data_IF_838687178508
#
_entry.id   IF_838687178508
#
_cell.length_a   1.000
_cell.length_b   1.000
_cell.length_c   1.000
_cell.angle_alpha   90.00
_cell.angle_beta   90.00
_cell.angle_gamma   90.00
#
_symmetry.space_group_name_H-M   'P 1'
#
loop_
_entity.id
_entity.type
_entity.pdbx_description
1 polymer ?
#
# COMPACT_ATOMS: atom_id res chain seq x y z
N UNK A 1 -13.01 -8.67 16.54
CA UNK A 1 -12.30 -10.03 16.60
C UNK A 1 -13.07 -10.38 15.13
N UNK A 2 -12.74 -9.94 14.09
CA UNK A 2 -12.95 -10.91 13.42
C UNK A 2 -12.46 -12.77 13.00
N UNK A 3 -12.74 -13.20 14.04
CA UNK A 3 -12.33 -14.96 13.96
C UNK A 3 -13.23 -15.28 13.24
N UNK A 4 -13.80 -15.82 12.03
CA UNK A 4 -14.25 -17.14 11.49
C UNK A 4 -14.56 -17.98 12.49
N UNK A 5 -15.08 -18.43 12.94
CA UNK A 5 -15.58 -19.82 13.29
C UNK A 5 -16.33 -20.72 12.40
N UNK A 6 -15.36 -21.97 12.34
CA UNK A 6 -15.86 -22.94 11.52
C UNK A 6 -16.78 -23.80 12.22
N UNK A 7 -17.65 -23.73 11.97
CA UNK A 7 -19.04 -24.75 12.90
C UNK A 7 -19.42 -25.69 11.46
N UNK A 8 -18.98 -27.15 12.05
CA UNK A 8 -19.12 -27.57 11.42
C UNK A 8 -20.00 -28.84 12.52
N UNK A 9 -21.48 -28.84 11.79
CA UNK A 9 -22.44 -29.74 12.94
C UNK A 9 -22.24 -31.35 12.27
N UNK A 10 -21.78 -32.32 12.81
CA UNK A 10 -21.94 -33.61 12.53
C UNK A 10 -22.85 -34.79 13.44
N UNK A 11 -23.68 -35.26 12.15
CA UNK A 11 -24.53 -36.17 13.25
C UNK A 11 -23.60 -37.49 13.60
N UNK A 12 -24.03 -38.15 14.70
CA UNK A 12 -23.39 -39.23 15.16
C UNK A 12 -23.73 -40.43 13.79
N UNK A 13 -24.41 -40.14 13.15
CA UNK A 13 -24.58 -41.42 11.60
C UNK A 13 -23.36 -41.42 11.15
N UNK A 14 -23.26 -42.73 10.80
CA UNK A 14 -21.70 -43.21 9.42
C UNK A 14 -22.46 -42.13 8.50
N UNK A 15 -20.98 -41.74 8.19
CA UNK A 15 -20.75 -41.23 6.60
C UNK A 15 -21.94 -41.63 5.59
N UNK A 16 -22.24 -40.91 4.81
CA UNK A 16 -23.43 -41.31 3.61
C UNK A 16 -22.40 -41.27 2.63
N UNK A 17 -21.56 -42.83 2.32
CA UNK A 17 -21.00 -42.94 1.25
C UNK A 17 -21.63 -43.18 -0.01
N UNK A 18 -21.23 -43.66 -1.76
CA UNK A 18 -21.99 -44.03 -2.64
C UNK A 18 -22.36 -45.16 -2.35
N UNK A 19 -21.84 -46.13 -1.40
CA UNK A 19 -22.38 -47.89 -1.16
C UNK A 19 -23.59 -47.96 -0.47
N UNK A 20 -23.54 -47.10 0.34
CA UNK A 20 -24.83 -46.77 1.47
C UNK A 20 -25.81 -45.96 1.47
N UNK A 21 -25.72 -45.22 0.28
CA UNK A 21 -26.96 -44.29 -0.30
C UNK A 21 -27.94 -44.49 -0.03
N UNK A 22 -28.18 -45.63 -0.99
CA UNK A 22 -29.35 -46.26 -1.78
C UNK A 22 -29.97 -47.42 -0.11
N UNK A 23 -29.29 -47.70 0.46
CA UNK A 23 -30.20 -48.43 1.46
C UNK A 23 -30.58 -48.07 2.90
N UNK A 24 -30.23 -46.31 2.25
CA UNK A 24 -30.83 -45.60 3.56
C UNK A 24 -32.21 -45.68 3.91
N UNK A 25 -33.10 -46.40 4.76
CA UNK A 25 -34.42 -46.32 5.23
C UNK A 25 -35.19 -45.12 5.80
N UNK A 26 -36.62 -44.87 5.48
CA UNK A 26 -36.99 -43.83 5.49
C UNK A 26 -38.67 -44.29 5.81
N UNK A 27 -39.22 -44.41 7.11
CA UNK A 27 -40.34 -44.41 7.79
C UNK A 27 -41.66 -44.09 6.67
N UNK A 28 -42.61 -44.09 6.03
CA UNK A 28 -43.14 -43.87 5.27
C UNK A 28 -44.57 -44.33 6.19
N UNK A 29 -45.59 -43.32 6.82
CA UNK A 29 -46.93 -43.25 6.61
C UNK A 29 -47.89 -42.78 5.46
N UNK A 30 -48.97 -44.05 5.38
CA UNK A 30 -49.98 -44.16 4.40
C UNK A 30 -51.01 -44.15 5.18
N UNK A 31 -52.00 -43.04 4.75
CA UNK A 31 -53.15 -43.10 5.39
C UNK A 31 -54.37 -44.00 4.56
N UNK A 32 -54.85 -45.57 4.37
CA UNK A 32 -55.66 -45.63 4.10
C UNK A 32 -57.37 -45.12 3.82
N UNK A 33 -57.62 -45.39 3.01
CA UNK A 33 -59.04 -44.56 2.91
C UNK A 33 -60.33 -44.68 4.04
N UNK A 34 -60.08 -45.44 5.15
CA UNK A 34 -60.84 -45.88 6.25
C UNK A 34 -59.94 -45.36 7.60
N UNK A 35 -59.12 -44.42 7.48
CA UNK A 35 -58.19 -42.89 8.22
C UNK A 35 -57.33 -44.24 8.96
N UNK A 36 -57.03 -45.38 8.38
CA UNK A 36 -55.87 -46.16 9.42
C UNK A 36 -54.58 -46.24 8.92
N UNK A 37 -53.80 -45.42 9.91
CA UNK A 37 -52.04 -45.02 9.27
C UNK A 37 -51.51 -46.56 9.29
N UNK A 38 -51.05 -46.66 8.31
CA UNK A 38 -49.82 -48.00 8.05
C UNK A 38 -48.30 -47.62 7.89
N UNK A 39 -47.87 -47.69 8.71
CA UNK A 39 -46.43 -47.15 9.01
C UNK A 39 -45.46 -48.23 8.20
N UNK A 40 -44.98 -47.97 6.84
CA UNK A 40 -43.98 -48.80 6.33
C UNK A 40 -42.67 -48.37 6.25
N UNK A 41 -41.92 -48.79 6.00
CA UNK A 41 -40.23 -48.63 5.56
C UNK A 41 -39.64 -49.00 4.21
N UNK A 42 -39.47 -47.74 3.62
CA UNK A 42 -39.02 -47.93 1.96
C UNK A 42 -37.24 -47.45 2.21
N UNK A 43 -36.60 -48.15 1.36
CA UNK A 43 -35.38 -47.16 1.06
C UNK A 43 -35.29 -46.45 -0.03
N UNK A 44 -33.95 -45.31 -0.17
CA UNK A 44 -34.27 -44.33 -1.14
C UNK A 44 -33.69 -45.32 -2.50
N UNK A 45 -33.47 -46.34 -2.62
CA UNK A 45 -33.32 -47.22 -3.95
C UNK A 45 -34.26 -47.39 -4.31
N UNK A 46 -35.71 -47.78 -3.70
CA UNK A 46 -36.82 -47.84 -4.15
C UNK A 46 -37.07 -46.73 -5.01
N UNK A 47 -37.21 -45.97 -4.20
CA UNK A 47 -38.37 -43.76 -4.82
C UNK A 47 -37.29 -43.09 -5.88
N UNK A 48 -35.80 -43.55 -5.83
CA UNK A 48 -35.25 -42.56 -6.11
C UNK A 48 -33.78 -43.51 -7.26
N UNK A 49 -33.51 -42.81 -8.20
CA UNK A 49 -32.29 -43.00 -8.75
C UNK A 49 -31.25 -42.49 -9.03
N UNK A 50 -29.65 -42.73 -8.98
CA UNK A 50 -28.76 -41.83 -9.02
C UNK A 50 -27.92 -41.70 -9.88
N UNK A 51 -27.53 -40.79 -10.62
CA UNK A 51 -26.42 -40.80 -11.44
C UNK A 51 -25.15 -39.45 -11.17
N UNK A 52 -24.17 -40.20 -11.30
CA UNK A 52 -23.20 -39.07 -11.08
C UNK A 52 -23.07 -37.87 -11.72
N UNK A 53 -22.66 -36.82 -11.50
CA UNK A 53 -22.32 -35.99 -12.40
C UNK A 53 -21.52 -35.16 -11.35
N UNK A 54 -20.39 -33.80 -12.53
CA UNK A 54 -19.96 -33.00 -11.76
C UNK A 54 -20.30 -31.93 -11.10
N UNK A 55 -20.24 -31.77 -9.80
CA UNK A 55 -20.06 -30.37 -8.97
C UNK A 55 -19.11 -29.80 -8.42
N UNK A 56 -19.24 -28.61 -8.48
CA UNK A 56 -18.00 -27.73 -8.02
C UNK A 56 -18.04 -27.95 -6.46
N UNK A 57 -17.18 -28.59 -5.66
CA UNK A 57 -16.61 -28.27 -4.36
C UNK A 57 -17.35 -27.19 -3.50
N UNK A 58 -16.68 -26.29 -3.72
CA UNK A 58 -17.53 -24.90 -3.20
C UNK A 58 -17.78 -24.17 -4.43
N UNK A 59 -19.45 -23.23 -3.52
CA UNK A 59 -19.56 -22.24 -4.33
C UNK A 59 -19.31 -21.15 -3.65
N UNK A 60 -18.45 -19.92 -3.80
CA UNK A 60 -18.31 -18.98 -2.97
C UNK A 60 -19.04 -17.82 -3.95
N UNK A 61 -19.74 -16.99 -3.00
CA UNK A 61 -20.75 -15.90 -3.39
C UNK A 61 -19.86 -14.52 -2.80
N UNK A 62 -19.94 -13.16 -3.23
CA UNK A 62 -19.34 -11.58 -2.71
C UNK A 62 -20.40 -11.28 -3.61
N UNK A 63 -21.35 -10.56 -2.56
CA UNK A 63 -22.00 -9.76 -2.68
C UNK A 63 -24.00 -9.95 -3.45
N UNK A 64 -24.06 -11.09 -3.01
CA UNK A 64 -25.02 -12.11 -3.77
C UNK A 64 -24.23 -12.34 -5.16
N UNK A 65 -23.86 -12.34 -5.41
CA UNK A 65 -23.05 -12.68 -6.82
C UNK A 65 -21.78 -14.31 -6.95
N UNK A 66 -22.10 -15.24 -7.39
CA UNK A 66 -21.40 -16.03 -7.35
C UNK A 66 -20.13 -15.71 -8.71
N UNK A 67 -18.76 -16.20 -7.70
CA UNK A 67 -17.84 -16.35 -8.24
C UNK A 67 -16.21 -17.18 -8.49
N UNK A 68 -15.69 -17.24 -9.41
CA UNK A 68 -14.70 -18.65 -9.44
C UNK A 68 -13.89 -17.84 -9.60
N UNK A 69 -12.78 -17.80 -8.34
CA UNK A 69 -11.28 -17.48 -8.24
C UNK A 69 -10.27 -18.82 -9.47
N UNK A 70 -9.68 -17.49 -10.22
CA UNK A 70 -8.55 -18.28 -11.31
C UNK A 70 -7.53 -17.98 -10.17
N UNK A 71 -6.37 -18.55 -9.88
CA UNK A 71 -5.08 -18.01 -9.56
C UNK A 71 -4.15 -18.47 -10.47
N UNK A 72 -3.03 -17.15 -10.81
CA UNK A 72 -2.41 -17.69 -11.88
C UNK A 72 -0.91 -16.86 -10.93
N UNK A 73 0.11 -17.67 -11.26
CA UNK A 73 1.46 -17.06 -10.82
C UNK A 73 2.46 -16.48 -12.39
N UNK A 74 3.23 -15.19 -11.88
CA UNK A 74 4.35 -15.04 -12.77
C UNK A 74 5.65 -15.94 -12.54
N UNK A 75 5.94 -16.15 -13.31
CA UNK A 75 7.32 -16.71 -14.07
C UNK A 75 8.47 -16.01 -13.06
N UNK A 76 9.56 -16.52 -12.81
CA UNK A 76 11.18 -15.70 -12.04
C UNK A 76 11.30 -14.95 -13.22
N UNK A 77 11.89 -14.06 -12.69
CA UNK A 77 12.25 -12.47 -13.76
C UNK A 77 11.53 -11.90 -14.26
N UNK A 78 9.99 -12.02 -14.13
CA UNK A 78 9.25 -10.81 -15.08
C UNK A 78 8.56 -10.12 -13.36
N UNK A 79 8.47 -8.62 -13.75
CA UNK A 79 7.58 -8.30 -12.75
C UNK A 79 6.35 -8.25 -12.67
N UNK A 80 5.66 -8.91 -12.03
CA UNK A 80 3.75 -8.89 -11.68
C UNK A 80 3.14 -7.75 -11.49
N UNK A 81 3.66 -6.42 -11.52
CA UNK A 81 2.90 -5.68 -12.08
C UNK A 81 2.33 -4.95 -13.07
N UNK A 82 3.80 -5.41 -13.76
CA UNK A 82 3.71 -5.29 -15.62
C UNK A 82 2.52 -5.99 -16.27
N UNK A 83 2.75 -7.22 -15.72
CA UNK A 83 2.20 -8.31 -16.99
C UNK A 83 0.92 -8.71 -16.05
N UNK A 84 0.47 -7.91 -15.00
CA UNK A 84 -0.82 -7.57 -14.69
C UNK A 84 -1.39 -6.94 -15.08
N UNK A 85 -0.76 -5.72 -15.68
CA UNK A 85 -1.24 -4.44 -16.20
C UNK A 85 -1.20 -5.17 -18.04
N UNK A 86 -0.81 -6.02 -18.43
CA UNK A 86 -0.92 -6.47 -20.17
C UNK A 86 -2.07 -7.39 -19.64
N UNK A 87 -2.56 -8.45 -18.43
CA UNK A 87 -3.33 -8.59 -18.34
C UNK A 87 -5.03 -8.66 -18.17
N UNK A 88 -5.00 -7.24 -17.68
CA UNK A 88 -5.97 -6.26 -17.64
C UNK A 88 -6.66 -5.58 -19.04
N UNK A 89 -5.48 -4.98 -19.82
CA UNK A 89 -6.23 -4.65 -21.16
C UNK A 89 -6.43 -5.86 -22.03
N UNK A 90 -5.52 -7.22 -21.57
CA UNK A 90 -6.43 -8.15 -22.39
C UNK A 90 -7.59 -8.99 -22.27
N UNK A 91 -8.20 -8.95 -20.78
CA UNK A 91 -9.33 -8.83 -20.46
C UNK A 91 -10.32 -7.98 -20.58
N UNK A 92 -10.00 -6.86 -20.76
CA UNK A 92 -10.28 -5.54 -21.09
C UNK A 92 -11.03 -5.97 -22.64
N UNK A 93 -10.22 -6.15 -23.60
CA UNK A 93 -10.44 -6.42 -24.42
C UNK A 93 -11.42 -7.47 -25.00
N UNK A 94 -11.27 -8.84 -23.94
CA UNK A 94 -11.84 -9.54 -24.19
C UNK A 94 -13.37 -9.63 -23.90
N UNK A 95 -13.69 -8.36 -22.77
CA UNK A 95 -15.16 -8.17 -22.12
C UNK A 95 -15.66 -7.68 -23.31
N UNK A 96 -15.35 -6.90 -24.38
CA UNK A 96 -15.96 -5.86 -25.62
C UNK A 96 -15.69 -7.15 -26.55
N UNK A 97 -15.69 -8.30 -26.38
CA UNK A 97 -15.97 -9.34 -27.56
C UNK A 97 -17.75 -10.21 -27.24
N UNK A 98 -18.33 -10.40 -28.47
CA UNK A 98 -19.41 -10.74 -27.92
C UNK A 98 -19.75 -12.64 -27.43
N UNK A 99 -17.96 -13.07 -27.43
CA UNK A 99 -17.96 -14.23 -26.22
C UNK A 99 -17.88 -14.61 -25.17
N UNK A 100 -18.25 -13.31 -24.52
CA UNK A 100 -18.67 -13.27 -22.93
C UNK A 100 -19.94 -13.22 -22.59
N UNK A 101 -20.83 -14.21 -22.38
CA UNK A 101 -21.61 -14.60 -21.20
C UNK A 101 -22.32 -13.94 -20.87
N UNK A 102 -23.88 -13.29 -21.14
CA UNK A 102 -24.31 -11.81 -20.82
C UNK A 102 -24.22 -11.84 -18.95
N UNK A 103 -24.10 -11.39 -18.56
CA UNK A 103 -24.13 -11.00 -16.78
C UNK A 103 -22.66 -11.53 -15.87
N UNK A 104 -21.59 -12.11 -17.15
CA UNK A 104 -20.60 -12.04 -16.43
C UNK A 104 -19.48 -11.01 -16.51
N UNK A 105 -18.55 -10.77 -15.70
CA UNK A 105 -17.80 -9.63 -15.43
C UNK A 105 -16.17 -10.13 -14.57
N UNK A 106 -15.30 -9.68 -15.35
CA UNK A 106 -13.82 -9.87 -15.15
C UNK A 106 -13.33 -9.04 -13.62
N UNK A 107 -13.31 -9.65 -12.79
CA UNK A 107 -12.04 -8.68 -11.61
C UNK A 107 -10.68 -9.28 -11.29
N UNK A 108 -9.86 -8.27 -12.09
CA UNK A 108 -8.37 -8.92 -11.62
C UNK A 108 -8.01 -8.64 -10.47
N UNK A 109 -8.17 -9.65 -9.24
CA UNK A 109 -7.75 -9.13 -8.04
C UNK A 109 -6.29 -9.88 -7.55
N UNK A 110 -5.54 -9.25 -6.93
CA UNK A 110 -4.34 -9.53 -6.33
C UNK A 110 -3.42 -8.49 -5.67
N UNK A 111 -1.72 -8.61 -5.42
CA UNK A 111 -1.55 -7.75 -5.12
C UNK A 111 -0.92 -6.50 -5.76
N UNK A 112 -1.15 -6.19 -7.11
CA UNK A 112 -0.56 -5.50 -7.86
C UNK A 112 -1.89 -4.70 -8.11
N UNK A 113 -3.03 -5.14 -7.79
CA UNK A 113 -4.23 -4.58 -8.33
C UNK A 113 -4.49 -3.75 -6.90
N UNK A 114 -4.24 -3.93 -5.70
CA UNK A 114 -4.44 -3.70 -4.45
C UNK A 114 -2.90 -2.46 -4.08
N UNK A 115 -2.02 -2.94 -4.50
CA UNK A 115 -1.00 -1.76 -5.00
C UNK A 115 -1.28 -0.69 -5.52
N UNK A 116 -1.71 -0.76 -6.71
CA UNK A 116 -2.32 0.31 -7.64
C UNK A 116 -3.43 0.86 -7.14
N UNK A 117 -4.47 0.45 -6.21
CA UNK A 117 -5.27 1.74 -5.43
C UNK A 117 -5.07 2.46 -4.43
N UNK A 118 -3.66 1.31 -3.47
CA UNK A 118 -2.89 2.17 -2.68
C UNK A 118 -1.83 3.67 -3.10
N UNK A 119 -1.21 3.29 -3.97
CA UNK A 119 -0.88 4.09 -4.48
C UNK A 119 -1.56 5.71 -4.98
N UNK A 120 -2.65 5.34 -5.59
CA UNK A 120 -3.50 6.29 -5.65
C UNK A 120 -4.25 6.82 -4.72
N UNK A 121 -4.50 6.22 -3.65
CA UNK A 121 -4.57 7.07 -2.31
C UNK A 121 -3.67 7.57 -1.49
N UNK A 122 -2.30 6.97 -1.52
CA UNK A 122 -1.19 7.47 -0.98
C UNK A 122 -0.55 9.17 -1.73
N UNK A 123 -1.17 9.10 -3.04
CA UNK A 123 -1.02 9.99 -4.22
C UNK A 123 -1.54 11.50 -3.31
N UNK A 124 -3.09 11.16 -3.23
CA UNK A 124 -4.39 11.85 -2.73
C UNK A 124 -3.60 12.67 -1.10
N UNK A 125 -3.36 11.17 -0.45
CA UNK A 125 -2.95 11.49 1.34
C UNK A 125 -1.86 12.59 1.09
N UNK A 126 -1.07 12.44 0.06
CA UNK A 126 0.34 13.13 -0.27
C UNK A 126 0.38 14.54 -0.19
N UNK A 127 -0.94 14.69 -1.56
CA UNK A 127 -1.25 15.78 -2.11
C UNK A 127 -2.39 16.74 -1.27
N UNK A 128 -2.66 16.24 -0.15
CA UNK A 128 -3.63 16.98 0.81
C UNK A 128 -2.36 17.27 1.76
N UNK A 129 -1.49 16.46 2.09
CA UNK A 129 -0.79 16.37 3.59
C UNK A 129 -0.06 17.71 2.73
N UNK A 130 0.71 18.37 1.47
CA UNK A 130 1.56 19.15 1.66
C UNK A 130 1.26 20.44 1.64
N UNK A 131 -0.22 20.77 1.22
CA UNK A 131 -1.08 22.22 1.21
C UNK A 131 -1.15 22.21 3.29
N UNK A 132 -1.14 21.15 3.96
CA UNK A 132 -1.41 21.62 4.93
C UNK A 132 0.15 21.62 5.78
N UNK A 133 1.17 20.92 5.76
CA UNK A 133 2.37 21.66 5.67
C UNK A 133 2.89 22.76 5.20
N UNK A 134 2.78 23.22 3.94
CA UNK A 134 2.97 24.42 3.53
C UNK A 134 1.91 25.62 4.61
N UNK A 135 1.35 25.26 4.98
CA UNK A 135 0.19 26.51 5.72
C UNK A 135 0.94 26.73 6.95
N UNK A 136 0.53 25.72 7.90
CA UNK A 136 2.00 25.46 9.40
C UNK A 136 3.42 26.20 8.89
N UNK A 137 3.59 25.85 7.81
CA UNK A 137 4.99 26.36 7.70
C UNK A 137 4.86 28.27 7.60
N UNK A 138 3.91 28.56 6.67
CA UNK A 138 3.16 29.91 6.60
C UNK A 138 3.37 30.42 7.57
N UNK A 139 2.20 29.68 8.33
CA UNK A 139 2.40 30.89 9.90
C UNK A 139 3.24 30.50 11.01
N UNK A 140 4.59 29.71 10.53
CA UNK A 140 5.28 29.51 11.59
C UNK A 140 6.89 30.49 10.83
N UNK A 141 6.41 30.86 9.67
CA UNK A 141 7.66 31.51 9.18
C UNK A 141 7.18 33.21 8.81
N UNK A 142 6.16 33.04 8.70
CA UNK A 142 5.27 34.69 8.30
C UNK A 142 5.86 35.13 7.26
N UNK A 143 5.76 34.16 5.96
CA UNK A 143 6.17 34.43 5.01
C UNK A 143 6.20 33.11 3.69
N UNK A 144 5.67 33.80 2.83
CA UNK A 144 5.21 32.45 1.92
C UNK A 144 6.19 31.75 0.83
N UNK A 145 7.60 32.59 0.63
CA UNK A 145 8.83 32.45 0.25
C UNK A 145 9.50 31.35 0.45
N UNK A 146 9.55 31.31 2.26
CA UNK A 146 10.44 30.46 3.06
C UNK A 146 9.75 29.11 3.42
N UNK A 147 8.73 28.62 2.95
CA UNK A 147 8.05 27.56 2.85
C UNK A 147 8.20 26.78 1.65
N UNK A 148 8.30 27.69 0.46
CA UNK A 148 8.42 26.95 -0.54
C UNK A 148 9.55 26.54 -1.11
N UNK A 149 10.80 27.04 -0.12
CA UNK A 149 12.39 26.34 -0.45
C UNK A 149 12.32 25.15 0.09
N UNK A 150 11.65 25.27 0.92
CA UNK A 150 11.55 24.19 1.79
C UNK A 150 10.94 23.03 0.79
N UNK A 151 10.03 23.10 0.98
CA UNK A 151 8.72 22.40 -0.16
C UNK A 151 9.48 21.92 -1.32
N UNK A 152 10.35 22.66 -1.66
CA UNK A 152 11.27 22.13 -3.10
C UNK A 152 12.40 20.88 -3.00
N UNK A 153 12.17 20.59 -1.95
CA UNK A 153 13.38 19.84 -1.19
C UNK A 153 12.31 18.21 -1.26
N UNK A 154 11.34 18.08 -1.12
CA UNK A 154 10.24 16.69 -1.29
C UNK A 154 10.55 16.38 -2.61
N UNK A 155 10.22 16.78 -3.63
CA UNK A 155 10.66 15.81 -5.22
C UNK A 155 11.86 15.66 -5.15
N UNK A 156 13.38 16.05 -4.79
CA UNK A 156 14.24 15.68 -4.60
C UNK A 156 14.34 14.23 -3.65
N UNK A 157 14.38 14.45 -2.53
CA UNK A 157 13.95 13.06 -1.53
C UNK A 157 13.37 12.40 -2.41
N UNK A 158 12.14 12.00 -3.24
CA UNK A 158 11.36 11.08 -3.78
C UNK A 158 12.18 10.69 -4.97
N UNK A 159 13.12 11.21 -5.94
CA UNK A 159 14.15 11.26 -6.75
C UNK A 159 15.21 10.22 -5.84
N UNK A 160 15.52 10.52 -4.83
CA UNK A 160 16.87 9.59 -4.02
C UNK A 160 16.27 7.93 -3.72
N UNK A 161 14.93 8.07 -3.35
CA UNK A 161 14.10 7.21 -2.64
C UNK A 161 13.70 6.09 -4.08
N UNK A 162 13.10 6.52 -5.09
CA UNK A 162 13.14 6.44 -6.51
C UNK A 162 14.30 5.36 -6.42
N UNK A 163 15.33 6.45 -6.64
CA UNK A 163 17.20 5.93 -7.29
C UNK A 163 17.19 4.35 -6.33
N UNK A 164 17.17 4.48 -5.11
CA UNK A 164 17.55 3.27 -4.12
C UNK A 164 16.52 2.07 -4.61
N UNK A 165 15.39 2.34 -4.64
CA UNK A 165 14.90 1.39 -5.04
C UNK A 165 15.31 0.25 -6.42
N UNK A 166 15.50 1.14 -7.85
CA UNK A 166 15.88 1.26 -8.85
C UNK A 166 17.69 0.38 -8.78
N UNK A 167 18.15 1.11 -8.01
CA UNK A 167 19.77 0.07 -7.73
C UNK A 167 19.04 -0.85 -6.87
N UNK A 168 18.33 -1.39 -6.04
CA UNK A 168 18.75 -2.63 -4.62
C UNK A 168 17.74 -3.47 -5.68
N UNK A 169 16.83 -3.02 -6.73
CA UNK A 169 15.68 -3.87 -7.50
C UNK A 169 15.07 -4.26 -6.79
N UNK A 170 14.28 -3.60 -5.47
CA UNK A 170 13.12 -3.75 -4.73
C UNK A 170 12.20 -3.29 -5.44
N UNK A 171 10.78 -4.24 -5.33
CA UNK A 171 9.25 -3.95 -5.77
C UNK A 171 8.73 -2.71 -4.87
N UNK A 172 7.69 -2.12 -5.85
CA UNK A 172 7.00 -0.99 -4.70
C UNK A 172 6.35 -1.50 -4.29
N UNK A 173 5.94 -1.55 -2.78
CA UNK A 173 5.13 -2.30 -2.05
C UNK A 173 4.74 -1.40 -1.39
N UNK A 174 3.31 -1.84 -1.03
CA UNK A 174 2.97 -0.91 0.62
C UNK A 174 3.32 -0.49 1.47
N UNK A 175 4.35 -1.41 1.60
CA UNK A 175 5.31 -1.12 3.12
C UNK A 175 6.39 0.54 2.41
N UNK A 176 6.88 -0.23 0.92
CA UNK A 176 7.43 0.96 0.56
C UNK A 176 7.37 2.62 0.44
N UNK A 177 6.11 2.43 -0.33
CA UNK A 177 5.20 3.65 -0.01
C UNK A 177 5.28 4.84 1.25
N UNK A 178 4.77 3.76 2.37
CA UNK A 178 4.94 4.55 3.70
C UNK A 178 5.74 5.05 3.83
N UNK A 179 7.49 4.33 3.47
CA UNK A 179 8.51 5.22 3.69
C UNK A 179 8.78 6.45 2.77
N UNK A 180 8.04 6.55 2.18
CA UNK A 180 7.93 8.21 1.16
C UNK A 180 7.03 9.24 1.78
N UNK A 181 5.83 8.36 2.78
CA UNK A 181 5.62 9.94 3.40
C UNK A 181 6.67 9.85 4.98
N UNK A 182 6.59 9.25 5.68
CA UNK A 182 7.55 9.23 6.27
C UNK A 182 8.93 10.40 5.90
N UNK A 183 9.59 9.91 4.75
CA UNK A 183 10.63 10.20 3.82
C UNK A 183 10.23 11.94 3.58
N UNK A 184 8.85 11.78 3.56
CA UNK A 184 8.78 13.98 3.22
C UNK A 184 8.74 14.36 4.43
N UNK A 185 8.29 13.88 5.55
CA UNK A 185 8.14 14.33 6.97
C UNK A 185 9.45 14.99 7.62
N UNK A 186 10.43 14.01 7.35
CA UNK A 186 11.84 13.98 7.94
C UNK A 186 12.79 14.99 6.87
N UNK A 187 12.78 14.93 5.59
CA UNK A 187 13.59 15.75 4.92
C UNK A 187 12.79 17.62 4.90
N UNK A 188 11.43 17.54 5.01
CA UNK A 188 11.17 19.11 5.10
C UNK A 188 11.35 19.42 7.04
N UNK A 189 11.56 18.67 7.90
CA UNK A 189 11.97 19.54 9.16
C UNK A 189 13.55 19.66 8.89
N UNK A 190 14.21 19.12 8.48
CA UNK A 190 15.86 19.26 7.62
C UNK A 190 15.68 20.73 7.11
N UNK A 191 14.88 20.58 6.29
CA UNK A 191 14.92 21.84 5.71
C UNK A 191 14.72 23.52 6.10
N UNK A 192 13.49 22.89 7.43
CA UNK A 192 12.73 23.89 8.25
C UNK A 192 14.14 24.82 8.78
N UNK A 193 15.32 23.60 9.42
CA UNK A 193 15.87 24.00 10.54
C UNK A 193 16.86 25.00 9.79
N UNK A 194 17.36 24.60 8.91
CA UNK A 194 17.96 25.65 7.62
C UNK A 194 17.80 27.02 7.20
N UNK A 195 16.54 26.83 6.88
CA UNK A 195 15.51 27.95 6.32
C UNK A 195 15.68 29.16 7.59
N UNK A 196 15.26 28.75 8.74
CA UNK A 196 14.70 29.05 10.15
C UNK A 196 16.13 30.24 10.18
N UNK A 197 17.09 29.48 10.85
CA UNK A 197 18.35 29.84 11.21
C UNK A 197 18.70 30.71 10.29
N UNK A 198 18.90 30.85 8.82
CA UNK A 198 19.47 32.01 7.94
C UNK A 198 18.48 33.32 8.09
N UNK A 199 17.01 33.10 7.90
CA UNK A 199 16.00 34.35 8.68
C UNK A 199 16.53 34.88 9.55
N UNK A 200 16.85 33.66 10.80
CA UNK A 200 17.49 34.87 12.17
C UNK A 200 18.31 35.43 12.18
N UNK A 201 19.10 34.79 11.29
CA UNK A 201 20.67 35.63 10.86
C UNK A 201 20.57 36.53 10.76
N UNK A 202 19.60 36.87 9.06
CA UNK A 202 19.18 38.18 8.48
C UNK A 202 18.40 39.14 9.15
N UNK A 203 17.83 38.59 10.20
CA UNK A 203 17.07 39.58 11.07
C UNK A 203 17.87 40.17 11.82
N UNK A 204 18.58 39.84 12.44
CA UNK A 204 20.12 39.99 13.31
C UNK A 204 21.36 41.01 12.70
N UNK A 205 20.43 41.54 11.08
CA UNK A 205 21.48 42.72 10.45
C UNK A 205 22.71 41.99 9.76
N UNK A 206 23.05 40.17 9.82
CA UNK A 206 23.58 39.95 8.64
C UNK A 206 23.28 39.93 7.27
N UNK A 207 24.10 40.09 6.20
CA UNK A 207 24.27 40.67 4.77
C UNK A 207 23.55 38.75 4.38
N UNK A 208 22.69 39.05 3.16
CA UNK A 208 22.28 37.30 3.19
C UNK A 208 23.52 36.15 2.41
N UNK A 209 24.67 36.80 1.98
CA UNK A 209 25.64 35.51 1.71
C UNK A 209 25.91 35.33 3.21
N UNK A 210 26.46 36.29 3.79
CA UNK A 210 27.17 36.09 5.06
C UNK A 210 26.19 34.97 5.99
N UNK A 211 24.75 35.26 5.94
CA UNK A 211 24.03 34.79 6.85
C UNK A 211 24.10 33.08 6.01
N UNK A 212 23.92 33.22 5.16
CA UNK A 212 23.80 31.78 4.13
C UNK A 212 25.06 30.91 4.92
N UNK A 213 26.59 31.77 4.81
CA UNK A 213 27.66 30.26 5.09
C UNK A 213 27.58 30.40 6.15
N UNK A 214 27.39 31.51 7.22
CA UNK A 214 26.87 31.08 8.53
C UNK A 214 26.37 30.33 9.00
N UNK A 215 24.86 29.89 8.47
CA UNK A 215 23.86 28.79 8.58
C UNK A 215 24.27 27.69 8.39
N UNK A 216 25.05 27.79 6.91
CA UNK A 216 26.09 26.45 6.86
C UNK A 216 27.23 25.81 7.41
N UNK A 217 27.73 26.43 7.99
CA UNK A 217 29.26 26.82 8.93
C UNK A 217 28.23 25.68 10.69
N UNK A 218 27.51 26.56 10.99
CA UNK A 218 26.50 26.30 12.28
C UNK A 218 25.63 25.09 12.51
N UNK A 219 24.94 24.86 10.97
CA UNK A 219 23.76 23.82 10.45
C UNK A 219 24.12 22.27 10.33
N UNK A 220 25.34 22.31 9.84
CA UNK A 220 25.70 21.30 8.40
C UNK A 220 25.30 19.93 9.60
N UNK A 221 26.77 20.19 10.73
CA UNK A 221 26.76 19.05 11.52
C UNK A 221 25.54 18.38 12.41
N UNK A 222 24.80 18.95 12.92
CA UNK A 222 23.07 18.60 13.20
C UNK A 222 22.22 18.21 12.60
N UNK A 223 22.35 18.62 10.68
CA UNK A 223 21.81 17.81 9.96
C UNK A 223 22.61 16.61 9.54
N UNK A 224 23.67 16.43 9.41
CA UNK A 224 24.40 15.55 9.16
C UNK A 224 24.27 14.30 10.01
N UNK A 225 24.10 14.58 11.52
CA UNK A 225 23.93 13.88 12.45
C UNK A 225 22.70 13.11 12.58
N UNK A 226 21.63 13.74 12.57
CA UNK A 226 20.54 13.31 12.11
C UNK A 226 20.23 12.56 11.55
N UNK A 227 20.74 12.79 9.56
CA UNK A 227 20.72 11.68 8.87
C UNK A 227 20.85 10.62 8.93
N UNK A 228 22.77 10.81 9.79
CA UNK A 228 23.68 9.19 9.77
C UNK A 228 22.61 8.86 10.76
N UNK A 229 22.48 9.19 11.77
CA UNK A 229 21.79 8.35 13.20
C UNK A 229 20.52 7.67 12.48
N UNK A 230 19.77 8.51 11.77
CA UNK A 230 18.37 7.87 10.88
C UNK A 230 19.15 6.89 9.80
N UNK A 231 19.39 7.07 9.18
CA UNK A 231 20.72 5.83 8.41
C UNK A 231 20.67 4.94 8.80
N UNK A 232 21.70 4.66 9.87
CA UNK A 232 21.77 4.25 10.56
C UNK A 232 20.81 2.94 11.43
N UNK A 233 19.95 3.97 11.58
CA UNK A 233 18.95 2.48 12.24
C UNK A 233 18.26 2.22 11.38
N UNK A 234 18.36 2.50 10.11
CA UNK A 234 16.91 2.16 9.16
C UNK A 234 18.30 0.50 8.62
N UNK A 235 19.83 1.02 8.37
CA UNK A 235 20.69 0.08 8.08
C UNK A 235 20.38 -1.38 8.67
N UNK A 236 20.08 -1.36 9.75
CA UNK A 236 19.38 -2.52 10.94
C UNK A 236 19.15 -3.24 10.34
N UNK A 237 17.38 -2.89 9.77
CA UNK A 237 16.25 -3.02 9.18
C UNK A 237 16.77 -4.27 7.82
N UNK A 238 17.82 -3.49 6.92
CA UNK A 238 18.23 -4.11 5.78
C UNK A 238 19.29 -5.66 5.94
N UNK A 239 19.80 -5.23 6.93
CA UNK A 239 20.86 -6.50 7.18
C UNK A 239 20.09 -7.47 7.63
N UNK A 240 18.73 -7.26 8.89
CA UNK A 240 18.39 -8.26 9.32
C UNK A 240 17.63 -9.53 8.60
N UNK A 241 17.97 -10.47 9.33
CA UNK A 241 17.31 -11.94 8.27
C UNK A 241 15.89 -12.23 9.00
N UNK A 242 15.30 -11.51 9.75
CA UNK A 242 14.26 -11.55 10.37
C UNK A 242 12.75 -11.92 9.06
N UNK A 243 12.19 -12.38 9.11
CA UNK A 243 10.59 -11.94 8.47
C UNK A 243 10.40 -10.54 8.18
N UNK A 244 10.00 -10.03 9.60
CA UNK A 244 9.50 -8.66 9.87
C UNK A 244 10.37 -7.58 9.53
N UNK A 245 11.92 -8.01 9.43
CA UNK A 245 13.06 -6.60 8.77
C UNK A 245 12.93 -7.03 7.20
N UNK A 246 12.65 -8.42 6.66
CA UNK A 246 12.21 -8.40 5.46
C UNK A 246 11.23 -7.50 4.22
N UNK A 247 10.21 -7.79 5.50
CA UNK A 247 9.19 -7.15 4.86
C UNK A 247 8.93 -5.08 5.01
N UNK A 248 9.82 -5.00 5.80
CA UNK A 248 10.17 -3.96 6.20
C UNK A 248 11.16 -2.97 5.06
N UNK A 249 11.79 -3.99 4.93
CA UNK A 249 13.45 -3.52 4.09
C UNK A 249 13.00 -2.35 2.59
N UNK A 250 12.04 -2.62 2.21
CA UNK A 250 11.88 -1.60 1.24
C UNK A 250 11.51 -0.35 1.67
N UNK A 251 11.08 -0.22 2.83
CA UNK A 251 10.52 1.32 3.39
C UNK A 251 12.45 1.67 3.83
N UNK A 252 13.58 0.49 4.78
CA UNK A 252 14.25 1.40 5.26
C UNK A 252 14.91 1.65 3.88
N UNK A 253 15.16 1.42 3.05
CA UNK A 253 15.72 1.53 1.35
C UNK A 253 15.46 2.61 0.68
N UNK A 254 14.18 2.47 0.68
CA UNK A 254 13.56 4.35 0.63
C UNK A 254 13.74 5.38 1.11
N UNK A 255 13.96 4.99 2.83
CA UNK A 255 14.61 5.99 3.78
C UNK A 255 15.82 6.39 3.59
N UNK A 256 16.75 5.46 3.30
CA UNK A 256 18.41 5.41 3.51
C UNK A 256 18.52 6.14 2.54
N UNK A 257 18.39 5.84 1.24
CA UNK A 257 18.66 7.03 -0.13
C UNK A 257 17.82 7.90 -0.21
N UNK A 258 16.60 8.18 -0.22
CA UNK A 258 15.60 9.35 -0.18
C UNK A 258 16.44 10.22 0.94
N UNK A 259 16.62 9.64 2.05
CA UNK A 259 17.35 11.13 3.20
C UNK A 259 18.81 11.70 3.25
N UNK A 260 19.72 10.23 2.03
CA UNK A 260 20.99 10.53 2.11
C UNK A 260 21.27 11.41 0.86
N UNK A 261 20.41 11.38 -0.37
CA UNK A 261 20.54 12.02 -1.40
C UNK A 261 19.56 13.85 -1.11
N UNK A 262 18.80 13.49 -0.42
CA UNK A 262 17.99 14.78 -0.16
C UNK A 262 18.21 15.78 0.87
N UNK A 263 19.18 15.27 1.96
CA UNK A 263 20.39 16.06 2.49
C UNK A 263 21.22 16.72 1.83
N UNK A 264 22.11 15.50 0.85
CA UNK A 264 23.47 16.10 0.06
C UNK A 264 22.87 17.01 -0.96
N UNK A 265 21.52 17.06 -1.54
CA UNK A 265 20.70 17.81 -2.39
C UNK A 265 20.09 19.51 -1.66
N UNK A 266 19.74 19.52 -0.32
CA UNK A 266 19.20 20.04 0.68
C UNK A 266 20.31 21.41 0.85
N UNK A 267 21.58 20.86 1.02
CA UNK A 267 22.67 21.24 1.43
C UNK A 267 23.21 22.43 0.64
N UNK A 268 22.89 22.23 -1.00
CA UNK A 268 23.54 22.71 -2.05
C UNK A 268 22.05 23.45 -2.64
N UNK A 269 20.99 23.30 -2.96
CA UNK A 269 20.12 23.71 -3.67
C UNK A 269 19.29 24.61 -2.75
N UNK A 270 19.02 24.13 -1.48
CA UNK A 270 18.46 25.48 -0.69
C UNK A 270 19.27 26.64 -0.53
N UNK A 271 20.33 26.34 0.35
CA UNK A 271 21.32 28.14 -0.10
C UNK A 271 20.99 29.19 -1.39
N UNK A 272 21.27 28.09 -2.40
CA UNK A 272 21.14 28.49 -4.13
C UNK A 272 19.99 29.62 -4.24
N UNK A 273 18.51 28.70 -4.09
CA UNK A 273 17.07 29.30 -3.72
C UNK A 273 17.07 30.27 -3.31
N UNK A 274 17.53 29.98 -1.77
CA UNK A 274 17.29 31.22 -1.06
C UNK A 274 18.26 32.09 -1.47
N UNK A 275 19.13 32.28 -1.86
CA UNK A 275 19.67 33.73 -2.61
C UNK A 275 19.30 34.08 -3.75
N UNK A 276 18.81 33.54 -4.65
CA UNK A 276 18.18 33.31 -5.32
C UNK A 276 16.68 34.19 -5.89
N UNK A 277 15.77 33.60 -4.35
CA UNK A 277 14.51 34.01 -3.96
C UNK A 277 14.78 35.37 -3.27
N UNK A 278 14.91 35.45 -2.14
CA UNK A 278 15.34 36.83 -1.12
C UNK A 278 16.19 37.69 -1.70
N UNK A 279 16.10 38.48 -2.68
CA UNK A 279 16.81 39.46 -2.79
C UNK A 279 16.91 40.80 -1.95
N UNK A 280 15.65 41.10 -1.61
CA UNK A 280 15.16 41.52 -0.40
C UNK A 280 15.33 41.84 0.76
N UNK A 281 15.92 42.78 1.70
CA UNK A 281 15.79 42.84 2.92
C UNK A 281 14.53 42.05 3.58
N UNK A 282 15.03 41.22 4.59
CA UNK A 282 13.68 40.94 5.34
C UNK A 282 12.78 42.08 6.05
N UNK A 283 11.70 42.56 6.28
CA UNK A 283 10.29 42.72 6.71
C UNK A 283 10.67 42.84 8.00
N UNK A 284 11.06 43.76 8.44
CA UNK A 284 11.27 44.01 9.64
C UNK A 284 9.66 44.62 10.50
N UNK A 285 8.74 43.33 10.74
CA UNK A 285 7.05 43.52 11.19
C UNK A 285 7.36 44.10 13.12
N UNK A 286 7.34 45.28 13.60
CA UNK A 286 7.72 45.93 14.42
C UNK A 286 5.94 45.08 15.45
#
# INVERSE_FOLDING_TARGET
>A
DGSTMKVQISDNLDPVTKENMMDMTFTTSVMDATGTITTGTCTLGDIASWTTGTAPDSITSENQTRYITVTADTLDGYNTTVQSRVLQKKLDAFALTDEMPEGCSFSLDGESSTVNMMVDEMVQWMALALPFVYLVMVAQFQSLLSPFIVLFTVPLAFTGGLLGMLVTGQQLTMISLMGFIVLMGTVVNNGIVFVDYANQLRLGGLERRAALVATGKTRMRPILMTTLTTVLAMLQMVFSNDMASQLMSGMAIVIICGLSYATLMTLYIVPILYDILFKKPPLVVD
#
